data_IF_294663058975
#
_entry.id   IF_294663058975
#
_cell.length_a   1.000
_cell.length_b   1.000
_cell.length_c   1.000
_cell.angle_alpha   90.00
_cell.angle_beta   90.00
_cell.angle_gamma   90.00
#
_symmetry.space_group_name_H-M   'P 1'
#
loop_
_entity.id
_entity.type
_entity.pdbx_description
1 polymer ?
#
# COMPACT_ATOMS: atom_id res chain seq x y z
N UNK A 1 -71.27 -40.18 -18.56
CA UNK A 1 -69.86 -41.10 -19.60
C UNK A 1 -68.54 -40.41 -18.75
N UNK A 2 -68.54 -40.87 -18.14
CA UNK A 2 -66.83 -41.08 -17.31
C UNK A 2 -65.84 -41.09 -18.06
N UNK A 3 -64.69 -40.61 -18.25
CA UNK A 3 -63.64 -40.84 -18.14
C UNK A 3 -62.45 -41.12 -17.58
N UNK A 4 -61.62 -42.41 -17.71
CA UNK A 4 -60.88 -43.03 -17.49
C UNK A 4 -59.77 -42.00 -16.70
N UNK A 5 -59.19 -42.26 -15.88
CA UNK A 5 -57.36 -41.71 -15.23
C UNK A 5 -56.45 -42.93 -15.52
N UNK A 6 -55.75 -42.43 -16.47
CA UNK A 6 -54.55 -42.79 -16.36
C UNK A 6 -53.18 -42.63 -15.95
N UNK A 7 -52.89 -43.88 -15.45
CA UNK A 7 -51.56 -43.91 -14.59
C UNK A 7 -50.34 -43.36 -15.14
N UNK A 8 -49.61 -43.40 -14.52
CA UNK A 8 -48.02 -43.95 -14.48
C UNK A 8 -47.01 -43.28 -15.59
N UNK A 9 -46.23 -41.95 -15.11
CA UNK A 9 -44.41 -42.16 -15.06
C UNK A 9 -43.74 -41.64 -14.00
N UNK A 10 -43.02 -42.76 -13.63
CA UNK A 10 -41.79 -42.22 -12.54
C UNK A 10 -40.99 -41.56 -13.37
N UNK A 11 -40.38 -40.11 -13.00
CA UNK A 11 -39.11 -39.76 -13.28
C UNK A 11 -37.95 -40.42 -13.39
N UNK A 12 -37.14 -40.84 -14.74
CA UNK A 12 -36.10 -41.74 -14.46
C UNK A 12 -35.12 -40.72 -13.63
N UNK A 13 -34.45 -40.93 -12.92
CA UNK A 13 -33.59 -40.50 -12.21
C UNK A 13 -32.03 -40.25 -13.48
N UNK A 14 -31.81 -38.91 -13.51
CA UNK A 14 -30.30 -39.17 -14.56
C UNK A 14 -29.09 -39.46 -13.05
N UNK A 15 -28.43 -41.02 -14.19
CA UNK A 15 -27.01 -41.46 -12.85
C UNK A 15 -26.56 -40.46 -13.50
N UNK A 16 -26.12 -39.56 -12.49
CA UNK A 16 -25.12 -38.40 -12.71
C UNK A 16 -23.73 -39.24 -12.01
N UNK A 17 -22.59 -39.28 -13.41
CA UNK A 17 -21.90 -39.84 -13.77
C UNK A 17 -20.71 -39.26 -13.07
N UNK A 18 -19.93 -39.94 -11.95
CA UNK A 18 -19.37 -38.68 -11.39
C UNK A 18 -18.01 -39.00 -11.71
N UNK A 19 -17.24 -39.37 -13.01
CA UNK A 19 -15.89 -38.63 -13.36
C UNK A 19 -16.15 -37.09 -13.94
N UNK A 20 -17.59 -36.65 -14.44
CA UNK A 20 -17.48 -35.91 -15.05
C UNK A 20 -16.92 -34.11 -14.08
N UNK A 21 -17.65 -34.36 -12.57
CA UNK A 21 -17.06 -33.17 -11.64
C UNK A 21 -15.81 -33.02 -11.22
N UNK A 22 -14.82 -34.18 -11.16
CA UNK A 22 -13.64 -33.92 -10.90
C UNK A 22 -11.94 -33.38 -12.22
N UNK A 23 -12.78 -33.43 -13.18
CA UNK A 23 -12.42 -33.10 -14.60
C UNK A 23 -12.33 -31.60 -14.57
N UNK A 24 -13.79 -31.17 -14.51
CA UNK A 24 -13.74 -29.80 -14.04
C UNK A 24 -13.55 -28.91 -13.28
N UNK A 25 -13.21 -29.40 -12.30
CA UNK A 25 -12.54 -28.76 -10.73
C UNK A 25 -10.84 -28.89 -10.34
N UNK A 26 -10.30 -29.62 -11.66
CA UNK A 26 -9.02 -29.73 -12.13
C UNK A 26 -8.48 -28.52 -13.48
N UNK A 27 -9.42 -28.07 -14.08
CA UNK A 27 -9.21 -27.46 -14.79
C UNK A 27 -9.62 -25.97 -14.41
N UNK A 28 -10.60 -25.34 -13.95
CA UNK A 28 -10.46 -24.21 -13.15
C UNK A 28 -9.26 -24.40 -12.28
N UNK A 29 -8.91 -24.64 -11.51
CA UNK A 29 -7.84 -24.20 -10.17
C UNK A 29 -6.41 -24.19 -11.41
N UNK A 30 -6.21 -24.77 -12.24
CA UNK A 30 -5.04 -24.40 -13.16
C UNK A 30 -5.06 -23.31 -14.14
N UNK A 31 -6.29 -22.75 -14.47
CA UNK A 31 -6.86 -21.48 -15.05
C UNK A 31 -7.08 -20.30 -14.26
N UNK A 32 -7.17 -20.63 -12.99
CA UNK A 32 -6.90 -19.71 -11.77
C UNK A 32 -6.02 -19.38 -11.43
N UNK A 33 -4.96 -20.11 -11.37
CA UNK A 33 -3.68 -20.13 -10.96
C UNK A 33 -2.75 -18.83 -11.75
N UNK A 34 -2.66 -19.51 -13.11
CA UNK A 34 -1.96 -18.42 -14.24
C UNK A 34 -2.45 -17.63 -14.37
N UNK A 35 -3.70 -17.05 -13.93
CA UNK A 35 -4.99 -15.64 -14.50
C UNK A 35 -4.10 -14.90 -13.02
N UNK A 36 -4.20 -15.40 -11.60
CA UNK A 36 -3.43 -14.67 -10.75
C UNK A 36 -1.76 -14.73 -11.04
N UNK A 37 -1.05 -15.44 -11.83
CA UNK A 37 0.61 -14.86 -11.46
C UNK A 37 0.22 -13.94 -12.51
N UNK A 38 -0.74 -14.27 -13.92
CA UNK A 38 -0.35 -12.95 -15.04
C UNK A 38 -0.56 -11.68 -14.76
N UNK A 39 -1.68 -11.54 -13.72
CA UNK A 39 -1.95 -10.27 -12.87
C UNK A 39 -1.12 -9.49 -11.91
N UNK A 40 -0.13 -10.38 -11.35
CA UNK A 40 1.26 -10.04 -10.41
C UNK A 40 2.39 -9.63 -11.27
N UNK A 41 2.55 -10.27 -12.80
CA UNK A 41 3.01 -9.77 -13.81
C UNK A 41 2.99 -8.65 -14.18
N UNK A 42 1.95 -8.08 -14.58
CA UNK A 42 1.93 -6.55 -15.02
C UNK A 42 1.73 -5.96 -14.06
N UNK A 43 1.28 -6.19 -12.85
CA UNK A 43 1.46 -5.10 -11.58
C UNK A 43 2.73 -4.75 -11.52
N UNK A 44 3.79 -5.61 -11.41
CA UNK A 44 4.94 -5.86 -11.00
C UNK A 44 5.88 -5.00 -12.20
N UNK A 45 4.90 -4.77 -13.54
CA UNK A 45 5.38 -3.80 -14.64
C UNK A 45 5.21 -2.94 -14.70
N UNK A 46 4.39 -2.73 -14.32
CA UNK A 46 4.12 -1.10 -13.41
C UNK A 46 4.11 -0.60 -12.73
N UNK A 47 4.83 -1.55 -11.03
CA UNK A 47 5.45 -0.95 -10.08
C UNK A 47 6.86 -1.03 -10.27
N UNK A 48 7.72 -1.26 -11.29
CA UNK A 48 9.16 -0.91 -11.90
C UNK A 48 9.01 0.05 -12.81
N UNK A 49 8.39 0.23 -13.38
CA UNK A 49 8.14 1.90 -13.95
C UNK A 49 7.87 2.95 -13.27
N UNK A 50 6.70 2.81 -12.63
CA UNK A 50 6.87 3.41 -11.59
C UNK A 50 8.24 4.00 -10.51
N UNK A 51 8.90 3.17 -10.41
CA UNK A 51 10.00 2.46 -9.74
C UNK A 51 11.19 3.59 -9.74
N UNK A 52 11.66 3.13 -11.30
CA UNK A 52 12.28 3.97 -12.30
C UNK A 52 12.49 5.46 -12.51
N UNK A 53 10.94 5.51 -12.38
CA UNK A 53 10.73 7.40 -12.82
C UNK A 53 10.98 8.15 -11.29
N UNK A 54 10.40 7.30 -9.93
CA UNK A 54 10.53 7.78 -8.50
C UNK A 54 11.97 7.78 -8.35
N UNK A 55 13.17 7.04 -8.83
CA UNK A 55 14.25 6.75 -8.82
C UNK A 55 14.75 8.17 -9.45
N UNK A 56 14.72 8.34 -10.46
CA UNK A 56 15.14 9.06 -11.78
C UNK A 56 14.85 10.96 -11.21
N UNK A 57 13.44 11.13 -10.76
CA UNK A 57 12.90 12.28 -10.10
C UNK A 57 13.24 12.19 -8.86
N UNK A 58 13.49 11.27 -8.15
CA UNK A 58 14.83 11.73 -6.53
C UNK A 58 15.86 12.29 -6.69
N UNK A 59 16.15 11.33 -7.34
CA UNK A 59 17.66 11.92 -7.57
C UNK A 59 17.92 13.11 -8.19
N UNK A 60 17.43 13.12 -9.51
CA UNK A 60 17.40 14.71 -9.80
C UNK A 60 17.37 16.04 -9.26
N UNK A 61 16.12 15.54 -8.43
CA UNK A 61 15.49 16.92 -7.72
C UNK A 61 16.46 16.81 -6.45
N UNK A 62 16.91 15.71 -5.81
CA UNK A 62 17.83 16.05 -4.47
C UNK A 62 19.25 16.66 -4.96
N UNK A 63 19.76 15.87 -6.18
CA UNK A 63 20.68 16.57 -6.66
C UNK A 63 20.77 18.45 -6.77
N UNK A 64 19.63 18.62 -7.55
CA UNK A 64 19.33 19.90 -7.95
C UNK A 64 19.90 20.61 -6.80
N UNK A 65 18.36 20.17 -5.57
CA UNK A 65 18.03 21.24 -4.42
C UNK A 65 19.96 21.05 -3.80
N UNK A 66 20.71 20.13 -3.91
CA UNK A 66 22.36 20.18 -3.29
C UNK A 66 23.25 20.58 -4.26
N UNK A 67 22.83 21.28 -5.19
CA UNK A 67 23.55 21.69 -6.26
C UNK A 67 24.94 22.74 -5.56
N UNK A 68 26.02 22.54 -5.42
CA UNK A 68 27.32 23.27 -5.25
C UNK A 68 27.64 23.19 -3.70
N UNK A 69 26.52 22.37 -2.76
CA UNK A 69 27.16 21.66 -1.44
C UNK A 69 27.64 20.56 -1.60
N UNK A 70 28.67 20.10 -1.25
CA UNK A 70 29.60 19.44 -0.60
C UNK A 70 30.70 19.13 0.41
N UNK A 71 30.27 18.43 1.48
CA UNK A 71 29.49 17.23 2.14
C UNK A 71 27.64 17.58 2.49
N UNK A 72 26.98 16.43 2.44
CA UNK A 72 25.55 16.86 2.41
C UNK A 72 25.23 15.57 3.77
N UNK A 73 25.15 16.21 5.00
CA UNK A 73 24.77 15.58 6.09
C UNK A 73 23.45 14.54 5.66
N UNK A 74 23.74 13.76 6.88
CA UNK A 74 22.00 12.72 7.06
C UNK A 74 20.86 13.39 7.40
N UNK A 75 21.02 14.39 8.82
CA UNK A 75 20.10 14.94 9.45
C UNK A 75 21.03 15.88 9.77
N UNK A 76 20.32 17.07 9.90
CA UNK A 76 20.53 18.64 10.43
C UNK A 76 19.71 19.33 9.63
N UNK A 77 19.67 19.50 8.51
CA UNK A 77 19.36 20.91 7.57
C UNK A 77 18.18 20.42 7.23
N UNK A 78 17.20 21.41 6.42
CA UNK A 78 16.26 20.68 5.43
C UNK A 78 16.41 20.59 4.32
N UNK A 79 17.91 20.58 3.70
CA UNK A 79 18.32 19.81 3.11
C UNK A 79 19.13 18.53 2.80
N UNK A 80 19.19 18.45 4.35
CA UNK A 80 20.16 16.74 4.09
C UNK A 80 19.38 15.84 3.56
N UNK A 81 20.20 14.90 3.21
CA UNK A 81 19.71 13.76 1.96
C UNK A 81 18.75 12.82 2.90
N UNK A 82 18.78 12.66 4.04
CA UNK A 82 17.78 11.68 5.01
C UNK A 82 16.44 12.55 4.85
N UNK A 83 16.59 13.94 5.54
CA UNK A 83 14.98 14.49 4.70
C UNK A 83 14.34 14.69 4.04
N UNK A 84 15.34 14.74 3.00
CA UNK A 84 15.23 14.84 1.21
C UNK A 84 14.52 13.08 0.80
N UNK A 85 14.76 12.63 1.98
CA UNK A 85 14.60 10.97 1.26
C UNK A 85 12.94 10.68 1.63
N UNK A 86 12.78 11.25 2.64
CA UNK A 86 11.77 10.97 3.53
C UNK A 86 10.91 12.39 3.06
N UNK A 87 10.85 13.27 2.47
CA UNK A 87 10.19 14.05 1.87
C UNK A 87 9.80 13.66 0.22
N UNK A 88 10.50 13.62 -0.43
CA UNK A 88 10.32 13.07 -1.72
C UNK A 88 9.97 11.31 -2.12
N UNK A 89 10.41 11.08 -0.98
CA UNK A 89 9.24 9.65 -0.41
C UNK A 89 8.06 9.37 -0.23
N UNK A 90 7.56 10.27 0.42
CA UNK A 90 6.43 10.51 0.84
C UNK A 90 5.36 11.16 -0.46
N UNK A 91 5.91 12.08 -1.33
CA UNK A 91 5.26 12.69 -1.81
C UNK A 91 4.96 11.64 -3.27
N UNK A 92 6.11 10.82 -3.54
CA UNK A 92 6.24 9.81 -4.50
C UNK A 92 5.70 8.76 -4.02
N UNK A 93 5.33 8.46 -2.85
CA UNK A 93 4.47 7.24 -2.32
C UNK A 93 3.31 7.80 -2.30
N UNK A 94 2.52 8.82 -2.44
CA UNK A 94 1.34 9.56 -2.33
C UNK A 94 0.82 9.85 -3.57
N UNK A 95 1.69 9.71 -4.60
CA UNK A 95 1.11 9.80 -6.09
C UNK A 95 1.20 8.34 -6.54
N UNK A 96 1.67 7.63 -6.21
CA UNK A 96 1.92 5.96 -6.58
C UNK A 96 0.82 5.36 -5.89
N UNK A 97 0.47 5.96 -5.06
CA UNK A 97 -0.84 5.24 -3.88
C UNK A 97 -1.99 6.02 -4.77
N UNK A 98 -2.10 7.00 -5.63
CA UNK A 98 -3.29 7.89 -6.18
C UNK A 98 -3.30 7.11 -7.66
N UNK A 99 -2.08 6.78 -8.39
CA UNK A 99 -2.03 6.21 -9.80
C UNK A 99 -2.29 4.87 -9.52
N UNK A 100 -1.58 3.92 -8.41
CA UNK A 100 -2.03 2.29 -8.54
C UNK A 100 -3.82 2.13 -8.07
N UNK A 101 -4.11 3.01 -6.95
CA UNK A 101 -5.58 2.79 -6.62
C UNK A 101 -6.66 3.42 -7.54
N UNK A 102 -6.53 4.15 -8.88
CA UNK A 102 -7.23 4.72 -10.15
C UNK A 102 -7.09 3.61 -10.60
N UNK A 103 -5.74 2.59 -11.18
CA UNK A 103 -5.87 1.91 -12.53
C UNK A 103 -6.08 0.47 -11.42
N UNK A 104 -6.44 0.06 -10.47
CA UNK A 104 -6.63 -0.83 -9.63
C UNK A 104 -8.27 -0.80 -9.46
N UNK A 105 -9.20 0.41 -9.11
CA UNK A 105 -10.06 0.38 -9.28
C UNK A 105 -10.75 0.45 -10.78
N UNK A 106 -10.13 1.07 -11.90
CA UNK A 106 -10.60 0.78 -13.22
C UNK A 106 -10.76 -0.28 -13.72
N UNK A 107 -10.01 -1.59 -13.30
CA UNK A 107 -9.71 -2.83 -13.47
C UNK A 107 -10.96 -3.33 -13.13
N UNK A 108 -11.18 -3.48 -11.68
CA UNK A 108 -12.39 -3.82 -11.11
C UNK A 108 -13.92 -3.27 -11.76
N UNK A 109 -13.69 -1.92 -12.31
CA UNK A 109 -15.01 -1.60 -12.57
C UNK A 109 -15.42 -1.93 -14.13
N UNK A 110 -14.76 -2.19 -15.12
CA UNK A 110 -14.35 -3.06 -16.01
C UNK A 110 -15.21 -4.20 -15.92
N UNK A 111 -15.44 -4.85 -14.87
CA UNK A 111 -15.72 -6.22 -14.34
C UNK A 111 -17.42 -6.28 -14.17
N UNK A 112 -17.39 -5.01 -13.63
CA UNK A 112 -19.12 -4.61 -12.74
C UNK A 112 -19.93 -3.99 -13.83
N UNK A 113 -21.37 -4.51 -14.00
CA UNK A 113 -22.33 -3.89 -14.33
C UNK A 113 -22.74 -2.41 -13.99
N UNK A 114 -22.72 -1.57 -15.07
CA UNK A 114 -23.20 -0.47 -15.07
C UNK A 114 -23.44 0.33 -13.68
N UNK A 115 -24.53 -0.13 -13.00
CA UNK A 115 -25.31 0.36 -11.85
C UNK A 115 -24.76 0.28 -10.62
N UNK A 116 -23.36 -0.58 -10.65
CA UNK A 116 -22.82 -0.73 -9.82
C UNK A 116 -21.57 -0.19 -9.14
N UNK A 117 -21.42 0.90 -10.42
CA UNK A 117 -20.01 1.34 -10.67
C UNK A 117 -19.91 2.94 -9.65
N UNK A 118 -18.82 2.25 -8.71
CA UNK A 118 -18.52 3.12 -7.93
C UNK A 118 -17.74 4.51 -7.74
N UNK A 119 -18.20 6.08 -7.30
CA UNK A 119 -17.19 6.96 -7.42
C UNK A 119 -16.19 7.04 -6.86
N UNK A 120 -15.57 7.21 -7.83
CA UNK A 120 -13.47 6.83 -7.25
C UNK A 120 -12.41 7.89 -6.81
N UNK A 121 -13.34 8.94 -6.84
CA UNK A 121 -12.91 10.20 -6.37
C UNK A 121 -12.86 10.25 -4.93
N UNK A 122 -13.90 10.05 -4.28
CA UNK A 122 -14.09 10.31 -2.37
C UNK A 122 -13.19 9.54 -2.09
N UNK A 123 -13.01 8.34 -2.36
CA UNK A 123 -11.90 7.06 -1.59
C UNK A 123 -10.73 7.04 -1.64
N UNK A 124 -10.37 8.23 -3.25
CA UNK A 124 -8.97 8.65 -3.22
C UNK A 124 -8.23 8.95 -2.54
N UNK A 125 -8.80 10.49 -2.03
CA UNK A 125 -7.68 11.30 -1.49
C UNK A 125 -7.74 10.67 0.00
N UNK A 126 -7.89 10.03 1.03
CA UNK A 126 -7.84 9.35 2.05
C UNK A 126 -7.11 8.71 2.32
N UNK A 127 -6.95 7.53 1.14
CA UNK A 127 -6.24 6.44 0.66
C UNK A 127 -4.08 6.54 0.64
N UNK A 128 -4.48 7.59 -0.70
CA UNK A 128 -3.12 8.14 -1.21
C UNK A 128 -2.53 9.11 -0.05
N UNK A 129 -3.21 10.10 0.88
CA UNK A 129 -3.00 10.77 1.82
C UNK A 129 -2.23 10.27 3.50
N UNK A 130 -3.32 8.84 3.29
CA UNK A 130 -2.68 8.16 4.63
C UNK A 130 -1.66 7.52 4.43
N UNK A 131 -1.50 7.00 2.96
CA UNK A 131 0.03 6.09 2.77
C UNK A 131 0.98 7.78 2.74
N UNK A 132 0.95 8.58 1.83
CA UNK A 132 2.03 9.60 2.16
C UNK A 132 2.58 9.98 3.52
N UNK A 133 1.40 10.04 4.54
CA UNK A 133 1.45 10.49 6.27
C UNK A 133 1.95 9.19 7.14
N UNK A 134 1.76 7.48 6.29
CA UNK A 134 2.55 6.99 7.25
C UNK A 134 3.86 6.72 6.62
N UNK A 135 4.31 7.24 5.56
CA UNK A 135 5.51 7.09 5.14
C UNK A 135 6.44 8.32 5.54
N UNK A 136 5.97 9.31 5.63
CA UNK A 136 6.76 10.53 5.95
C UNK A 136 6.99 9.94 7.73
N UNK A 137 5.67 9.79 8.59
CA UNK A 137 6.01 9.01 10.40
C UNK A 137 6.88 8.26 10.19
N UNK A 138 6.91 7.13 9.48
CA UNK A 138 7.87 6.16 9.53
C UNK A 138 9.37 6.65 9.24
N UNK A 139 9.77 7.36 8.50
CA UNK A 139 10.99 8.08 7.97
C UNK A 139 11.07 9.19 8.84
N UNK A 140 10.39 9.88 9.52
CA UNK A 140 10.61 10.09 10.41
C UNK A 140 11.52 9.81 11.59
N UNK A 141 10.63 8.41 12.50
CA UNK A 141 11.09 7.71 13.35
C UNK A 141 12.29 6.94 12.80
N UNK A 142 12.54 7.02 11.01
CA UNK A 142 14.10 6.43 11.04
C UNK A 142 15.14 7.45 10.91
N UNK A 143 14.54 8.52 11.04
CA UNK A 143 15.72 10.05 10.87
C UNK A 143 15.99 10.02 12.36
N UNK A 144 15.35 10.22 13.14
CA UNK A 144 15.37 10.08 14.61
C UNK A 144 16.99 8.69 14.97
N UNK A 145 16.45 7.68 14.72
CA UNK A 145 17.56 6.92 15.26
C UNK A 145 18.85 7.03 14.33
N UNK A 146 19.30 7.47 13.42
CA UNK A 146 19.70 7.49 11.85
C UNK A 146 20.37 8.73 12.84
N UNK A 147 19.57 10.22 13.25
CA UNK A 147 20.50 10.77 14.10
C UNK A 147 21.33 10.69 15.35
N UNK A 148 21.14 9.53 15.97
CA UNK A 148 21.78 9.09 17.25
C UNK A 148 23.13 8.07 16.48
N UNK A 149 22.69 7.16 15.95
CA UNK A 149 23.59 6.07 15.20
C UNK A 149 24.67 6.83 14.26
N UNK A 150 24.23 7.83 13.04
CA UNK A 150 25.41 8.20 12.23
C UNK A 150 25.38 9.95 12.31
N UNK A 151 25.45 10.41 13.60
CA UNK A 151 25.33 11.66 13.49
C UNK A 151 26.58 12.45 12.75
N UNK A 152 27.92 11.89 12.34
CA UNK A 152 29.17 12.57 11.63
C UNK A 152 28.71 11.89 10.04
N UNK A 153 27.80 10.98 9.60
CA UNK A 153 27.95 10.71 8.48
C UNK A 153 27.27 11.63 7.53
N UNK A 154 28.33 12.16 6.46
CA UNK A 154 28.02 13.20 5.57
C UNK A 154 28.46 12.67 4.44
N UNK A 155 27.86 12.52 2.91
CA UNK A 155 28.30 12.24 1.91
C UNK A 155 28.44 13.18 0.73
N UNK A 156 29.21 12.59 -0.25
CA UNK A 156 29.63 13.69 -1.58
C UNK A 156 27.67 13.84 -2.52
N UNK A 157 27.74 14.85 -2.50
CA UNK A 157 26.30 14.82 -3.68
C UNK A 157 25.72 13.76 -4.06
N UNK A 158 26.60 13.44 -4.94
CA UNK A 158 26.36 12.81 -6.18
C UNK A 158 26.16 11.07 -5.62
N UNK A 159 26.25 10.92 -4.52
CA UNK A 159 26.19 9.44 -3.94
C UNK A 159 24.92 10.05 -3.12
N UNK A 160 24.75 11.23 -2.67
CA UNK A 160 23.64 10.95 -1.44
C UNK A 160 22.47 11.49 -2.59
N UNK A 161 21.90 12.08 -3.92
CA UNK A 161 21.32 11.77 -4.32
C UNK A 161 21.42 10.61 -5.05
N UNK A 162 21.42 9.72 -5.27
CA UNK A 162 21.78 8.41 -5.79
C UNK A 162 20.80 7.74 -4.65
N UNK A 163 21.27 7.67 -3.34
CA UNK A 163 20.65 6.92 -2.54
C UNK A 163 19.31 7.47 -2.26
N UNK A 164 18.75 9.06 -2.26
CA UNK A 164 17.48 9.34 -2.12
C UNK A 164 16.30 8.55 -3.53
N UNK A 165 17.23 8.74 -4.54
CA UNK A 165 16.68 8.40 -5.38
C UNK A 165 16.15 6.59 -5.29
N UNK A 166 17.10 6.09 -5.12
CA UNK A 166 16.94 4.15 -4.74
C UNK A 166 15.77 4.41 -3.17
N UNK A 167 15.58 4.96 -2.31
CA UNK A 167 14.79 5.30 -1.54
C UNK A 167 13.63 5.12 -1.98
N UNK A 168 13.31 5.92 -3.15
CA UNK A 168 11.83 6.71 -3.64
C UNK A 168 11.37 5.34 -4.52
N UNK A 169 12.54 4.53 -5.19
CA UNK A 169 12.64 3.53 -6.21
C UNK A 169 11.57 2.53 -5.13
N UNK A 170 12.27 2.05 -4.03
CA UNK A 170 11.87 1.24 -2.84
C UNK A 170 10.82 1.23 -2.71
N UNK A 171 10.25 2.58 -2.16
CA UNK A 171 9.02 3.38 -1.60
C UNK A 171 8.03 2.55 -2.71
N UNK A 172 7.89 3.49 -4.02
CA UNK A 172 6.88 3.36 -4.72
C UNK A 172 6.97 1.78 -5.47
N UNK A 173 7.85 1.50 -5.45
CA UNK A 173 7.45 -0.49 -5.84
C UNK A 173 6.63 -0.83 -4.88
N UNK A 174 7.04 -0.81 -3.70
CA UNK A 174 6.64 -1.17 -2.71
C UNK A 174 5.07 -1.10 -2.34
N UNK A 175 4.48 0.38 -2.64
CA UNK A 175 3.35 0.76 -2.27
C UNK A 175 2.57 0.45 -3.39
N UNK A 176 2.67 0.61 -4.93
CA UNK A 176 2.35 0.15 -6.21
C UNK A 176 2.28 -1.45 -5.94
N UNK A 177 2.74 -2.04 -5.58
CA UNK A 177 2.71 -3.63 -5.72
C UNK A 177 1.52 -3.72 -4.75
N UNK A 178 1.52 -3.20 -3.88
CA UNK A 178 0.49 -3.36 -2.90
C UNK A 178 -1.26 -3.07 -3.29
N UNK A 179 -0.98 -1.44 -4.04
CA UNK A 179 -2.31 -1.28 -4.41
C UNK A 179 -2.58 -1.52 -5.76
N UNK A 180 -1.63 -2.15 -6.57
CA UNK A 180 -2.74 -3.00 -7.64
C UNK A 180 -2.85 -4.32 -7.61
N UNK A 181 -2.54 -4.81 -6.82
CA UNK A 181 -3.21 -6.16 -5.86
C UNK A 181 -4.45 -5.54 -5.31
N UNK A 182 -4.90 -4.39 -5.31
CA UNK A 182 -6.19 -4.19 -4.28
C UNK A 182 -7.33 -4.90 -3.86
N UNK A 183 -6.52 -5.39 -2.52
CA UNK A 183 -7.98 -5.77 -1.60
C UNK A 183 -8.22 -5.09 -1.07
N UNK A 184 -9.88 -5.46 -0.31
CA UNK A 184 -10.06 -4.52 0.76
C UNK A 184 -9.04 -4.67 1.92
N UNK A 185 -8.24 -5.43 2.20
CA UNK A 185 -7.38 -5.94 3.40
C UNK A 185 -6.32 -4.87 3.02
N UNK A 186 -5.87 -3.81 1.93
CA UNK A 186 -5.00 -3.15 1.83
C UNK A 186 -5.48 -1.92 2.44
N UNK A 187 -6.69 -1.48 2.66
CA UNK A 187 -7.44 -0.36 2.72
C UNK A 187 -6.72 -0.24 4.31
N UNK A 188 -7.40 -1.49 4.93
CA UNK A 188 -7.69 -1.39 6.75
C UNK A 188 -5.53 -1.80 7.12
N UNK A 189 -5.12 -2.77 6.02
CA UNK A 189 -4.02 -2.35 6.43
C UNK A 189 -3.74 -1.05 6.63
N UNK A 190 -3.29 -0.37 5.83
CA UNK A 190 -2.92 1.33 5.24
C UNK A 190 -3.19 2.10 6.73
N UNK A 191 -4.78 1.51 6.95
CA UNK A 191 -5.11 2.47 8.21
C UNK A 191 -4.68 1.54 9.62
N UNK A 192 -4.37 0.66 9.87
CA UNK A 192 -4.04 -0.12 11.05
C UNK A 192 -2.49 0.81 11.30
N UNK A 193 -1.49 0.46 10.27
CA UNK A 193 -0.35 0.99 10.25
C UNK A 193 0.00 2.26 10.04
N UNK A 194 -1.10 2.95 9.58
CA UNK A 194 -1.16 4.74 10.15
C UNK A 194 -1.58 4.90 11.74
N UNK A 195 -2.35 3.95 12.54
CA UNK A 195 -2.46 4.01 13.90
C UNK A 195 -1.27 3.97 14.38
N UNK A 196 -0.84 2.86 14.13
CA UNK A 196 0.21 2.13 14.98
C UNK A 196 1.33 3.00 14.93
N UNK A 197 1.85 3.96 13.63
CA UNK A 197 3.11 4.98 13.40
C UNK A 197 2.53 6.01 14.62
N UNK A 198 0.89 6.24 14.36
CA UNK A 198 0.24 7.55 15.81
C UNK A 198 0.93 7.28 16.64
N UNK A 199 0.57 6.05 17.25
CA UNK A 199 0.81 5.62 18.83
C UNK A 199 2.60 6.10 18.75
N UNK A 200 3.14 5.18 18.19
CA UNK A 200 4.37 5.15 18.31
C UNK A 200 5.04 6.58 18.26
N UNK A 201 4.81 7.59 17.43
CA UNK A 201 5.37 8.52 17.18
C UNK A 201 4.65 10.09 18.77
N UNK A 202 3.11 9.38 19.19
CA UNK A 202 2.82 10.18 20.57
C UNK A 202 4.01 9.58 21.62
N UNK A 203 3.65 8.11 21.83
CA UNK A 203 4.83 7.33 22.59
C UNK A 203 6.37 8.36 23.08
N UNK A 204 7.02 8.45 21.18
CA UNK A 204 8.41 8.94 21.22
C UNK A 204 8.13 10.61 21.78
N UNK A 205 7.18 11.42 21.87
CA UNK A 205 7.09 12.57 22.72
C UNK A 205 6.94 13.09 23.64
N UNK A 206 6.11 12.05 24.26
CA UNK A 206 5.71 11.51 25.73
C UNK A 206 6.99 11.85 26.82
N UNK A 207 7.41 12.50 27.77
CA UNK A 207 8.24 11.98 28.48
C UNK A 207 8.05 11.10 29.85
N UNK A 208 6.67 10.90 30.24
CA UNK A 208 5.91 9.82 31.47
C UNK A 208 6.19 8.82 30.90
N UNK A 209 6.87 7.78 31.16
CA UNK A 209 7.11 6.22 30.80
C UNK A 209 5.56 5.68 31.19
N UNK A 210 4.98 6.59 31.79
CA UNK A 210 3.46 6.02 32.01
C UNK A 210 2.58 5.91 31.80
N UNK A 211 2.47 6.74 30.78
CA UNK A 211 1.59 7.70 29.52
C UNK A 211 0.68 6.55 29.63
N UNK A 212 0.71 5.29 28.56
CA UNK A 212 -0.13 4.18 28.57
C UNK A 212 -1.24 3.55 29.44
N UNK A 213 -0.67 3.66 31.08
CA UNK A 213 -1.13 3.24 31.89
C UNK A 213 -1.99 4.39 32.77
N UNK A 214 -1.83 5.65 32.21
CA UNK A 214 -2.55 6.77 32.36
C UNK A 214 -4.43 6.86 31.39
N UNK A 215 -3.75 6.90 30.29
CA UNK A 215 -3.98 6.81 29.30
C UNK A 215 -5.63 5.27 29.42
N UNK A 216 -5.13 4.39 29.61
CA UNK A 216 -5.75 2.97 30.03
C UNK A 216 -6.60 2.95 31.23
N UNK A 217 -6.31 3.78 32.34
CA UNK A 217 -6.68 4.05 33.37
C UNK A 217 -7.98 4.79 33.62
N UNK A 218 -8.18 5.78 32.14
CA UNK A 218 -9.22 6.31 32.48
C UNK A 218 -10.43 5.65 31.56
N UNK A 219 -10.25 4.84 31.13
CA UNK A 219 -11.09 3.85 30.17
C UNK A 219 -11.83 3.10 31.14
N UNK A 220 -11.50 2.73 32.61
CA UNK A 220 -11.92 2.57 33.62
C UNK A 220 -12.65 2.86 35.19
N UNK A 221 -12.31 4.16 34.57
CA UNK A 221 -12.74 5.26 35.93
C UNK A 221 -14.20 5.81 35.70
N UNK A 222 -15.01 6.33 36.61
CA UNK A 222 -16.34 6.70 36.88
C UNK A 222 -16.27 8.55 36.57
N UNK A 223 -14.80 9.04 36.68
CA UNK A 223 -14.13 10.23 36.81
C UNK A 223 -14.63 10.81 34.79
N UNK A 224 -14.74 9.53 33.45
CA UNK A 224 -15.06 9.95 32.54
C UNK A 224 -16.00 10.85 31.73
N UNK A 225 -17.50 11.43 32.87
CA UNK A 225 -18.15 12.30 32.58
C UNK A 225 -17.60 14.04 33.07
#
# INVERSE_FOLDING_TARGET
>A
MAKPKTAGQAPQNPRMNPGSAQKSSRSTAGADATAVQQQQQVAARYALRGALAAALAGALLSFTLNWGRSPVPLVGDWRAFGILAALLGALSATVAAAVAYIVGMRFRNTQMPPNRRHNYWLSLAPVALGTGVQILLAAGVGIVFASVIFKELALINGIASVIVGAICAVIVFSVMGRFLLANERSVLLTLALLLVLGIVVAAANEQNPKWWEESFSYLGTAASN
#
